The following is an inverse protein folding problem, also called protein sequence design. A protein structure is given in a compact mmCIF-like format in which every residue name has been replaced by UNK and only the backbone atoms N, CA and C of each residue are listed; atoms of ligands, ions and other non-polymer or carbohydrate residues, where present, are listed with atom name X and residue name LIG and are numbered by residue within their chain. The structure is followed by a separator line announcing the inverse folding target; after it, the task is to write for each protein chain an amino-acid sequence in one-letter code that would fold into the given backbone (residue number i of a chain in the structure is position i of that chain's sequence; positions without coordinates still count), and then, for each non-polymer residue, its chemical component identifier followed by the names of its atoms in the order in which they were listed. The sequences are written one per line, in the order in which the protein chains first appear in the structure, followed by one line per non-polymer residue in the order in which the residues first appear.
data_IF_206349969750
#
_entry.id   IF_206349969750
#
_cell.length_a   1.000
_cell.length_b   1.000
_cell.length_c   1.000
_cell.angle_alpha   90.00
_cell.angle_beta   90.00
_cell.angle_gamma   90.00
#
_symmetry.space_group_name_H-M   'P 1'
#
loop_
_entity.id
_entity.type
_entity.pdbx_description
1 polymer ?
#
# COMPACT_ATOMS: atom_id res chain seq x y z
N UNK A 1 3.20 -7.07 6.15
CA UNK A 1 2.11 -6.40 5.26
C UNK A 1 2.42 -7.51 3.90
N UNK A 2 1.80 -7.63 3.81
CA UNK A 2 1.62 -8.86 2.26
C UNK A 2 1.71 -7.81 1.24
N UNK A 3 1.63 -8.63 -0.31
CA UNK A 3 1.68 -7.59 -1.51
C UNK A 3 -0.13 -7.58 -1.51
N UNK A 4 -0.52 -8.48 -1.32
CA UNK A 4 -2.15 -8.61 -1.24
C UNK A 4 -2.95 -7.79 -0.56
N UNK A 5 -2.17 -6.75 0.71
CA UNK A 5 -2.47 -6.44 1.42
C UNK A 5 -2.25 -4.95 1.36
N UNK A 6 -1.63 -4.72 0.78
CA UNK A 6 -0.74 -3.60 0.07
C UNK A 6 -1.61 -3.07 -1.33
N UNK A 7 -2.13 -4.57 -2.06
CA UNK A 7 -3.06 -4.07 -2.96
C UNK A 7 -4.80 -3.78 -2.82
N UNK A 8 -5.03 -4.14 -1.24
CA UNK A 8 -7.08 -4.36 -0.66
C UNK A 8 -6.09 -2.43 -0.50
N UNK A 9 -5.39 -2.10 0.14
CA UNK A 9 -5.20 -0.45 0.76
C UNK A 9 -4.95 0.72 -0.44
N UNK A 10 -4.41 -0.05 -1.53
CA UNK A 10 -4.18 1.31 -2.64
C UNK A 10 -5.73 1.14 -3.04
N UNK A 11 -6.59 -0.19 -3.13
CA UNK A 11 -7.97 0.09 -3.83
C UNK A 11 -8.73 0.58 -3.32
N UNK A 12 -8.80 0.66 -1.99
CA UNK A 12 -9.67 1.29 -0.91
C UNK A 12 -9.10 2.86 -0.63
N UNK A 13 -7.90 3.53 -1.30
CA UNK A 13 -7.56 4.95 -1.05
C UNK A 13 -7.95 5.07 -2.20
N UNK A 14 -7.42 4.54 -2.90
CA UNK A 14 -7.79 5.16 -4.43
C UNK A 14 -8.34 4.41 -5.62
N UNK A 15 -9.28 3.26 -5.07
CA UNK A 15 -9.95 2.73 -6.45
C UNK A 15 -9.06 2.08 -7.26
N UNK A 16 -9.37 1.28 -7.55
CA UNK A 16 -9.07 -0.24 -7.80
C UNK A 16 -8.55 0.05 -9.33
N UNK A 17 -8.77 0.92 -10.04
CA UNK A 17 -8.59 1.89 -11.51
C UNK A 17 -7.51 1.97 -11.52
N UNK A 18 -7.58 3.35 -10.75
CA UNK A 18 -6.26 4.34 -10.19
C UNK A 18 -5.01 3.85 -9.46
N UNK A 19 -5.81 2.81 -8.47
CA UNK A 19 -4.92 1.82 -8.25
C UNK A 19 -3.62 1.23 -9.16
N UNK A 20 -4.04 0.56 -9.97
CA UNK A 20 -3.44 -0.04 -11.15
C UNK A 20 -2.45 0.86 -11.91
N UNK A 21 -3.54 2.00 -11.96
CA UNK A 21 -2.25 3.16 -12.57
C UNK A 21 -0.91 3.66 -11.72
N UNK A 22 -1.53 3.97 -10.45
CA UNK A 22 -0.52 4.63 -9.30
C UNK A 22 0.56 3.56 -9.14
N UNK A 23 0.59 2.27 -9.51
CA UNK A 23 1.12 1.07 -8.98
C UNK A 23 2.36 1.53 -10.61
N UNK A 24 1.87 1.72 -11.73
CA UNK A 24 2.75 1.79 -12.59
C UNK A 24 3.67 2.56 -12.86
N UNK A 25 3.22 4.08 -12.86
CA UNK A 25 3.23 5.31 -13.34
C UNK A 25 4.23 6.45 -11.86
N UNK A 26 3.65 5.85 -10.90
CA UNK A 26 3.86 6.90 -9.84
C UNK A 26 5.05 6.33 -9.21
N UNK A 27 5.99 7.33 -9.19
CA UNK A 27 7.50 7.29 -8.24
C UNK A 27 7.55 7.72 -6.93
N UNK A 28 8.05 7.18 -6.40
CA UNK A 28 8.02 7.06 -4.81
C UNK A 28 8.99 8.10 -3.95
N UNK A 29 8.55 8.84 -3.41
CA UNK A 29 9.71 9.89 -2.72
C UNK A 29 10.72 9.38 -2.05
N UNK A 30 10.21 8.34 -1.12
CA UNK A 30 11.03 8.05 0.52
C UNK A 30 11.71 6.65 -0.06
N UNK A 31 11.73 5.90 -1.39
CA UNK A 31 11.87 4.79 -1.63
C UNK A 31 13.21 5.18 -2.23
N UNK A 32 14.19 5.04 -2.12
CA UNK A 32 15.61 4.88 -2.80
C UNK A 32 15.54 4.55 -4.46
N UNK A 33 16.06 5.05 -5.49
CA UNK A 33 15.98 4.71 -6.66
C UNK A 33 15.32 4.83 -7.60
N UNK A 34 14.51 6.30 -7.26
CA UNK A 34 13.50 6.68 -8.40
C UNK A 34 12.82 5.29 -9.16
N UNK A 35 11.81 4.35 -8.05
CA UNK A 35 11.05 3.46 -8.32
C UNK A 35 9.77 3.52 -8.37
N UNK A 36 8.79 3.32 -9.19
CA UNK A 36 7.83 2.68 -9.08
C UNK A 36 7.62 1.99 -7.98
N UNK A 37 6.20 1.89 -7.70
CA UNK A 37 5.43 1.13 -6.62
C UNK A 37 5.68 -0.67 -7.56
N UNK A 38 5.72 -0.76 -8.89
CA UNK A 38 5.77 -1.97 -9.52
C UNK A 38 7.67 -2.44 -9.14
N UNK A 39 8.60 -1.56 -9.79
CA UNK A 39 9.80 -1.55 -9.76
C UNK A 39 10.52 -1.88 -8.57
N UNK A 40 9.84 -1.14 -7.08
CA UNK A 40 9.82 -0.61 -5.63
C UNK A 40 9.91 -2.39 -5.41
N UNK A 41 8.70 -2.77 -5.41
CA UNK A 41 8.46 -4.30 -4.77
C UNK A 41 9.26 -5.28 -5.61
N UNK A 42 9.45 -5.38 -7.01
CA UNK A 42 10.17 -6.21 -7.66
C UNK A 42 11.77 -5.76 -7.35
N UNK A 43 12.33 -5.15 -6.44
CA UNK A 43 13.66 -5.06 -5.91
C UNK A 43 13.61 -5.33 -4.40
N UNK A 44 12.69 -5.91 -4.27
CA UNK A 44 12.32 -6.55 -2.67
C UNK A 44 12.12 -5.28 -1.71
N UNK A 45 11.39 -4.44 -2.24
CA UNK A 45 11.29 -2.94 -1.24
C UNK A 45 10.09 -3.83 -0.43
N UNK A 46 10.00 -3.84 1.17
CA UNK A 46 8.81 -4.13 1.70
C UNK A 46 7.60 -3.68 1.25
N UNK A 47 6.57 -4.25 1.46
CA UNK A 47 5.09 -3.71 0.92
C UNK A 47 4.33 -2.27 1.98
N UNK A 48 4.72 -2.33 3.42
CA UNK A 48 4.38 -1.56 4.17
C UNK A 48 5.64 0.08 3.96
N UNK A 49 6.87 -0.61 3.62
CA UNK A 49 7.21 0.82 2.98
C UNK A 49 6.69 1.79 2.33
N UNK A 50 6.52 0.29 1.11
CA UNK A 50 5.92 0.99 -0.31
C UNK A 50 4.37 2.34 0.16
N UNK A 51 3.68 1.54 1.01
CA UNK A 51 2.52 2.14 1.74
C UNK A 51 2.86 3.14 2.17
N UNK A 52 3.76 3.39 3.22
CA UNK A 52 4.13 4.30 3.92
C UNK A 52 4.69 5.59 3.14
N UNK A 53 5.28 5.50 1.76
CA UNK A 53 5.85 6.41 0.51
C UNK A 53 4.49 6.82 0.00
N UNK A 54 3.76 6.04 -0.52
CA UNK A 54 2.33 6.60 -1.23
C UNK A 54 1.31 7.61 -0.03
N UNK A 55 1.46 7.27 1.24
CA UNK A 55 0.66 8.01 2.10
C UNK A 55 1.42 9.05 2.37
N UNK A 56 2.89 9.55 2.70
CA UNK A 56 3.21 10.71 2.32
C UNK A 56 3.16 11.41 1.25
N UNK A 57 3.23 10.85 -0.06
CA UNK A 57 2.81 11.54 -1.56
C UNK A 57 1.91 11.71 -2.04
N UNK A 58 0.83 11.16 -1.15
CA UNK A 58 -1.11 11.72 -1.74
C UNK A 58 -1.51 12.13 -0.60
N UNK A 59 -1.15 12.29 0.85
CA UNK A 59 -1.35 13.03 2.10
C UNK A 59 -2.49 12.12 2.84
N UNK A 60 -2.13 11.00 3.01
CA UNK A 60 -3.43 9.60 3.01
C UNK A 60 -3.47 10.09 4.81
N UNK A 61 -4.44 10.39 5.22
CA UNK A 61 -4.70 10.74 7.11
C UNK A 61 -4.52 9.27 7.82
N UNK A 62 -3.78 9.63 8.92
CA UNK A 62 -3.20 8.27 9.69
C UNK A 62 -4.47 7.03 10.01
N UNK A 63 -5.23 7.82 10.32
CA UNK A 63 -6.48 6.86 10.36
C UNK A 63 -6.87 5.89 9.39
N UNK A 64 -6.52 6.22 7.97
CA UNK A 64 -6.71 5.54 6.92
C UNK A 64 -5.69 4.33 6.58
N UNK A 65 -4.46 4.72 7.06
CA UNK A 65 -2.84 3.84 6.67
C UNK A 65 -3.22 2.88 7.31
N UNK A 66 -4.28 2.31 7.63
CA UNK A 66 -3.78 0.99 8.62
C UNK A 66 -5.06 0.24 8.01
N UNK A 67 -6.37 0.58 7.44
CA UNK A 67 -7.43 -0.19 6.68
C UNK A 67 -8.07 -0.02 7.90
N UNK A 68 -9.75 -0.70 7.98
CA UNK A 68 -10.25 -0.90 9.15
C UNK A 68 -9.80 -1.71 9.81
N UNK A 69 -9.70 -1.14 11.31
CA UNK A 69 -9.23 -2.23 12.39
C UNK A 69 -9.79 -3.83 12.11
N UNK A 70 -8.98 -4.20 11.94
CA UNK A 70 -9.44 -5.89 11.94
C UNK A 70 -9.91 -6.29 13.43
N UNK A 71 -11.41 -6.15 13.42
CA UNK A 71 -11.91 -6.80 14.64
C UNK A 71 -11.69 -8.00 15.41
N UNK A 72 -11.63 -7.95 16.42
CA UNK A 72 -10.88 -9.59 17.04
C UNK A 72 -10.96 -10.65 16.08
N UNK A 73 -9.79 -11.26 16.00
CA UNK A 73 -9.93 -12.30 14.92
C UNK A 73 -11.45 -13.27 14.86
N UNK A 74 -11.94 -13.97 13.69
CA UNK A 74 -13.03 -14.55 14.19
C UNK A 74 -12.58 -16.00 14.94
N UNK A 75 -13.19 -15.80 16.05
CA UNK A 75 -12.59 -16.76 17.02
C UNK A 75 -12.71 -18.44 16.27
N UNK A 76 -11.82 -19.04 16.19
CA UNK A 76 -11.84 -20.84 15.99
C UNK A 76 -12.94 -21.44 16.90
N UNK A 77 -14.20 -21.69 16.09
CA UNK A 77 -14.55 -22.40 16.79
C UNK A 77 -14.26 -24.08 16.33
N UNK A 78 -13.88 -24.50 17.77
CA UNK A 78 -13.28 -25.13 17.77
C UNK A 78 -13.83 -27.01 17.85
#
# INVERSE_FOLDING_TARGET
MRNSQLDELMAEEFGAAMAGHIRRNHVLSEVAGERTVEEALAAGVPPRQVWHSLCVDFDVPAERQWGPDPGPPAGRVD
#
